data_IF_238202572749
#
_entry.id   IF_238202572749
#
_cell.length_a   1.000
_cell.length_b   1.000
_cell.length_c   1.000
_cell.angle_alpha   90.00
_cell.angle_beta   90.00
_cell.angle_gamma   90.00
#
_symmetry.space_group_name_H-M   'P 1'
#
loop_
_entity.id
_entity.type
_entity.pdbx_description
1 polymer ?
#
# COMPACT_ATOMS: atom_id res chain seq x y z
N UNK A 1 14.22 6.98 -23.25
CA UNK A 1 15.10 5.61 -22.51
C UNK A 1 13.93 5.15 -22.36
N UNK A 2 12.78 4.24 -22.87
CA UNK A 2 11.92 3.50 -22.50
C UNK A 2 11.91 2.80 -21.60
N UNK A 3 11.72 2.57 -20.49
CA UNK A 3 11.35 1.39 -19.45
C UNK A 3 10.16 1.07 -19.92
N UNK A 4 10.46 -0.32 -21.15
CA UNK A 4 8.65 -1.11 -21.01
C UNK A 4 8.59 -1.79 -19.74
N UNK A 5 7.50 -1.66 -18.98
CA UNK A 5 7.12 -2.09 -17.63
C UNK A 5 7.50 -3.79 -18.14
N UNK A 6 7.56 -4.80 -17.28
CA UNK A 6 7.90 -5.88 -17.83
C UNK A 6 6.37 -6.37 -17.33
N UNK A 7 6.28 -7.53 -18.87
CA UNK A 7 4.49 -7.56 -19.39
C UNK A 7 4.17 -8.88 -17.97
N UNK A 8 4.59 -9.48 -17.39
CA UNK A 8 4.61 -10.66 -16.57
C UNK A 8 5.00 -10.37 -14.91
N UNK A 9 5.67 -9.00 -14.87
CA UNK A 9 5.84 -8.79 -12.87
C UNK A 9 4.57 -9.27 -11.74
N UNK A 10 4.42 -9.96 -11.31
CA UNK A 10 3.87 -9.52 -10.05
C UNK A 10 3.32 -8.47 -9.61
N UNK A 11 2.23 -8.19 -9.80
CA UNK A 11 2.08 -6.53 -9.08
C UNK A 11 2.59 -6.40 -7.46
N UNK A 12 3.06 -5.21 -7.31
CA UNK A 12 3.45 -4.73 -5.95
C UNK A 12 2.70 -4.66 -4.80
N UNK A 13 2.78 -5.57 -3.67
CA UNK A 13 1.31 -5.52 -3.02
C UNK A 13 1.41 -4.59 -1.76
N UNK A 14 0.97 -3.75 -1.38
CA UNK A 14 1.16 -2.36 -0.56
C UNK A 14 0.06 -2.32 0.80
N UNK A 15 0.65 -2.07 1.79
CA UNK A 15 -0.39 -2.04 2.72
C UNK A 15 0.09 -0.46 3.25
N UNK A 16 -1.22 0.04 3.56
CA UNK A 16 -0.99 2.16 3.65
C UNK A 16 -1.27 1.86 5.29
N UNK A 17 -0.99 2.33 6.37
CA UNK A 17 -0.91 2.81 7.50
C UNK A 17 -0.62 4.29 7.67
N UNK A 18 -1.93 4.79 7.93
CA UNK A 18 -2.25 6.04 7.81
C UNK A 18 -3.83 6.17 8.42
N UNK A 19 -3.55 7.21 9.72
CA UNK A 19 -4.92 7.44 10.25
C UNK A 19 -5.91 8.23 10.01
N UNK A 20 -5.46 9.34 9.05
CA UNK A 20 -6.50 10.48 8.67
C UNK A 20 -6.84 9.69 7.09
N UNK A 21 -8.43 9.08 7.30
CA UNK A 21 -9.42 8.95 5.65
C UNK A 21 -8.66 8.89 4.80
N UNK A 22 -9.06 10.58 4.50
CA UNK A 22 -8.78 11.19 3.56
C UNK A 22 -7.84 11.01 2.98
N UNK A 23 -6.41 11.06 3.33
CA UNK A 23 -5.30 11.10 2.94
C UNK A 23 -5.25 9.56 2.56
N UNK A 24 -5.73 8.54 2.99
CA UNK A 24 -5.46 7.14 3.05
C UNK A 24 -6.45 7.15 1.75
N UNK A 25 -7.51 7.30 1.42
CA UNK A 25 -7.90 7.33 0.43
C UNK A 25 -7.78 7.76 -0.74
N UNK A 26 -7.28 9.11 -0.54
CA UNK A 26 -6.18 9.37 -1.71
C UNK A 26 -5.49 9.04 -2.04
N UNK A 27 -4.23 8.17 -1.60
CA UNK A 27 -3.22 7.44 -1.33
C UNK A 27 -3.53 6.18 -1.88
N UNK A 28 -4.90 5.12 -1.93
CA UNK A 28 -5.40 4.24 -2.33
C UNK A 28 -5.84 4.14 -3.68
N UNK A 29 -6.67 5.33 -3.89
CA UNK A 29 -7.09 5.90 -5.04
C UNK A 29 -5.82 5.89 -6.65
N UNK A 30 -5.06 6.68 -5.81
CA UNK A 30 -3.62 7.29 -6.74
C UNK A 30 -2.90 5.56 -7.32
N UNK A 31 -2.87 5.36 -6.22
CA UNK A 31 -1.65 3.67 -5.76
C UNK A 31 -2.42 2.86 -7.03
N UNK A 32 -3.97 2.89 -6.74
CA UNK A 32 -4.30 1.59 -7.34
C UNK A 32 -4.88 1.75 -8.64
N UNK A 33 -4.46 2.95 -9.24
CA UNK A 33 -4.33 3.42 -10.63
C UNK A 33 -2.90 2.81 -11.71
N UNK A 34 -1.81 2.85 -10.76
CA UNK A 34 -0.78 1.87 -11.14
C UNK A 34 -0.75 0.34 -11.43
N UNK A 35 -0.54 0.43 -12.58
CA UNK A 35 -0.70 -1.12 -13.46
C UNK A 35 0.39 -2.18 -13.03
N UNK A 36 1.09 -1.79 -12.20
CA UNK A 36 1.92 -2.15 -11.64
C UNK A 36 2.00 -2.70 -9.66
N UNK A 37 0.76 -1.91 -9.49
CA UNK A 37 0.58 -1.67 -8.04
C UNK A 37 -0.55 -2.51 -7.72
N UNK A 38 -0.74 -2.97 -6.77
CA UNK A 38 -2.41 -3.13 -5.54
C UNK A 38 -2.25 -2.75 -4.41
N UNK A 39 -2.87 -2.24 -3.63
CA UNK A 39 -3.55 -2.10 -2.26
C UNK A 39 -3.74 -2.90 -1.75
N UNK A 40 -3.48 -3.98 -0.83
CA UNK A 40 -3.56 -5.48 -0.28
C UNK A 40 -4.29 -5.41 1.55
N UNK A 41 -4.30 -4.21 1.30
CA UNK A 41 -4.98 -3.65 3.03
C UNK A 41 -4.71 -2.11 3.18
N UNK A 42 -5.57 -1.73 4.30
CA UNK A 42 -5.32 -0.48 4.94
C UNK A 42 -5.37 -0.47 6.43
N UNK A 43 -4.32 0.41 6.80
CA UNK A 43 -4.55 0.06 8.53
C UNK A 43 -4.87 1.81 8.94
N UNK A 44 -5.32 1.76 10.40
CA UNK A 44 -5.61 3.21 10.53
C UNK A 44 -4.65 3.12 11.98
N UNK A 45 -4.20 1.97 12.68
CA UNK A 45 -2.98 2.45 13.77
C UNK A 45 -1.70 1.35 13.22
N UNK A 46 -0.55 1.52 14.07
CA UNK A 46 0.62 1.02 13.82
C UNK A 46 0.34 -0.45 14.27
N UNK A 47 -0.52 -1.15 15.30
CA UNK A 47 -0.44 -2.50 15.70
C UNK A 47 -1.39 -2.92 14.63
N UNK A 48 -2.68 -2.06 13.88
CA UNK A 48 -3.06 -3.18 12.97
C UNK A 48 -2.31 -3.25 11.72
N UNK A 49 -1.60 -2.39 11.52
CA UNK A 49 -0.84 -2.16 10.50
C UNK A 49 0.40 -3.73 10.29
N UNK A 50 0.86 -3.90 11.95
CA UNK A 50 1.85 -5.10 12.10
C UNK A 50 0.62 -6.73 12.13
N UNK A 51 -0.60 -6.68 12.35
CA UNK A 51 -1.26 -7.64 11.87
C UNK A 51 -1.77 -7.82 10.49
N UNK A 52 -2.36 -6.65 9.82
CA UNK A 52 -1.99 -6.91 8.22
C UNK A 52 -1.36 -7.24 7.42
N UNK A 53 -0.18 -6.63 7.87
CA UNK A 53 1.00 -7.10 7.42
C UNK A 53 1.37 -8.90 7.26
N UNK A 54 0.79 -9.21 8.50
CA UNK A 54 1.82 -10.72 8.57
C UNK A 54 0.64 -11.50 8.06
N UNK A 55 -0.49 -11.24 7.61
CA UNK A 55 -2.22 -11.52 7.19
C UNK A 55 -1.89 -11.51 5.46
N UNK A 56 -1.51 -10.42 5.17
CA UNK A 56 -1.30 -10.18 3.72
C UNK A 56 -0.84 -10.23 2.81
N UNK A 57 0.59 -10.33 3.77
CA UNK A 57 2.09 -10.61 3.13
C UNK A 57 2.40 -9.48 2.04
N UNK A 58 2.00 -7.98 2.49
CA UNK A 58 2.58 -7.31 1.56
C UNK A 58 4.23 -6.85 1.09
N UNK A 59 4.59 -6.42 -0.01
CA UNK A 59 5.75 -6.20 -0.81
C UNK A 59 6.33 -5.12 0.32
N UNK A 60 5.35 -3.98 0.09
CA UNK A 60 5.93 -2.79 0.93
C UNK A 60 4.58 -2.20 1.94
N UNK A 61 5.68 -1.31 2.80
CA UNK A 61 4.08 -0.52 3.99
C UNK A 61 4.11 0.84 3.40
N UNK A 62 3.51 1.00 3.41
CA UNK A 62 3.59 2.81 3.15
C UNK A 62 2.63 3.04 4.60
N UNK A 63 3.54 3.84 5.21
CA UNK A 63 3.41 3.91 6.70
C UNK A 63 3.89 5.63 7.41
N UNK A 64 2.47 6.36 7.77
CA UNK A 64 2.79 7.48 8.42
C UNK A 64 3.27 7.16 9.88
N UNK A 65 4.32 8.15 10.00
CA UNK A 65 5.54 7.90 11.29
C UNK A 65 4.61 8.71 12.31
N UNK A 66 3.37 9.77 12.19
CA UNK A 66 3.18 10.57 13.16
C UNK A 66 1.59 9.87 13.62
N UNK A 67 2.12 8.03 13.16
CA UNK A 67 0.57 7.16 13.94
C UNK A 67 1.04 6.92 15.29
N UNK A 68 -0.53 6.79 16.35
CA UNK A 68 0.33 6.58 17.46
C UNK A 68 0.38 5.11 18.04
#
# INVERSE_FOLDING_TARGET
MNFSKPQNAKRIRLLLAEDHTVLRQGLAGLLGQEPDMEVVGEADDGEMAVRLASRVHPDVVLMDMGLP
#
